data_IF_143592681744
#
_entry.id   IF_143592681744
#
_cell.length_a   1.000
_cell.length_b   1.000
_cell.length_c   1.000
_cell.angle_alpha   90.00
_cell.angle_beta   90.00
_cell.angle_gamma   90.00
#
_symmetry.space_group_name_H-M   'P 1'
#
loop_
_entity.id
_entity.type
_entity.pdbx_description
1 polymer ?
#
# COMPACT_ATOMS: atom_id res chain seq x y z
N UNK A 1 7.28 -33.97 -26.18
CA UNK A 1 6.15 -33.24 -26.26
C UNK A 1 5.39 -32.54 -24.71
N UNK A 2 4.94 -34.03 -24.28
CA UNK A 2 3.73 -34.15 -22.50
C UNK A 2 4.80 -33.66 -21.71
N UNK A 3 6.24 -34.35 -21.54
CA UNK A 3 7.14 -33.71 -20.26
C UNK A 3 7.27 -32.28 -20.66
N UNK A 4 7.52 -31.56 -22.06
CA UNK A 4 7.53 -30.32 -22.02
C UNK A 4 6.14 -29.82 -21.41
N UNK A 5 5.39 -29.88 -21.99
CA UNK A 5 3.93 -29.23 -21.31
C UNK A 5 3.68 -29.37 -20.08
N UNK A 6 3.75 -30.18 -19.68
CA UNK A 6 3.78 -30.32 -18.10
C UNK A 6 4.51 -29.38 -17.39
N UNK A 7 5.90 -28.93 -18.00
CA UNK A 7 6.74 -27.92 -17.45
C UNK A 7 6.56 -26.49 -17.77
N UNK A 8 6.12 -26.29 -18.71
CA UNK A 8 5.60 -25.07 -19.07
C UNK A 8 4.08 -24.52 -17.79
N UNK A 9 3.27 -25.63 -18.19
CA UNK A 9 2.04 -25.68 -17.06
C UNK A 9 2.32 -25.64 -15.29
N UNK A 10 3.78 -26.26 -14.89
CA UNK A 10 3.92 -25.73 -14.18
C UNK A 10 4.49 -24.11 -13.70
N UNK A 11 5.69 -24.08 -14.58
CA UNK A 11 5.67 -22.91 -14.26
C UNK A 11 4.63 -21.69 -14.61
N UNK A 12 3.35 -21.89 -15.38
CA UNK A 12 1.89 -21.17 -14.86
C UNK A 12 2.17 -20.78 -13.82
N UNK A 13 1.33 -22.35 -13.09
CA UNK A 13 1.01 -22.26 -11.95
C UNK A 13 1.88 -21.91 -10.83
N UNK A 14 3.22 -22.27 -11.17
CA UNK A 14 4.38 -21.51 -10.19
C UNK A 14 3.87 -19.76 -10.09
N UNK A 15 3.85 -18.97 -11.37
CA UNK A 15 3.75 -17.69 -11.41
C UNK A 15 2.26 -16.93 -11.35
N UNK A 16 1.25 -18.38 -11.28
CA UNK A 16 -0.27 -17.55 -11.04
C UNK A 16 0.14 -18.00 -9.08
N UNK A 17 0.78 -18.99 -8.93
CA UNK A 17 0.20 -18.83 -7.40
C UNK A 17 1.53 -17.32 -7.05
N UNK A 18 2.96 -17.27 -6.77
CA UNK A 18 3.31 -16.36 -6.78
C UNK A 18 2.57 -14.67 -6.87
N UNK A 19 2.18 -14.58 -7.70
CA UNK A 19 1.13 -13.62 -8.39
C UNK A 19 0.05 -13.14 -7.37
N UNK A 20 -0.68 -14.66 -7.00
CA UNK A 20 -2.27 -14.75 -6.23
C UNK A 20 -1.73 -13.66 -4.82
N UNK A 21 -0.31 -14.25 -4.14
CA UNK A 21 0.18 -13.96 -2.79
C UNK A 21 0.23 -12.11 -2.91
N UNK A 22 1.16 -12.33 -4.24
CA UNK A 22 1.77 -10.51 -4.30
C UNK A 22 0.35 -9.17 -4.58
N UNK A 23 -0.49 -10.14 -5.04
CA UNK A 23 -2.04 -9.60 -5.03
C UNK A 23 -2.92 -9.42 -4.09
N UNK A 24 -2.67 -10.28 -2.87
CA UNK A 24 -3.19 -10.44 -1.59
C UNK A 24 -2.48 -9.24 -0.36
N UNK A 25 -1.12 -9.18 -0.70
CA UNK A 25 -0.43 -8.07 -0.22
C UNK A 25 -1.30 -6.39 -0.61
N UNK A 26 -0.81 -6.40 -1.71
CA UNK A 26 -1.00 -5.20 -2.41
C UNK A 26 -2.47 -4.47 -1.95
N UNK A 27 -3.42 -5.79 -2.42
CA UNK A 27 -4.53 -5.24 -1.63
C UNK A 27 -4.93 -4.82 0.19
N UNK A 28 -4.62 -5.64 0.77
CA UNK A 28 -4.38 -5.54 2.08
C UNK A 28 -3.64 -4.29 2.66
N UNK A 29 -2.82 -4.00 1.72
CA UNK A 29 -1.94 -2.82 1.61
C UNK A 29 -2.72 -1.42 1.56
N UNK A 30 -3.31 -1.48 0.59
CA UNK A 30 -4.03 -0.20 0.13
C UNK A 30 -5.13 -0.21 1.01
N UNK A 31 -6.05 -1.47 1.68
CA UNK A 31 -7.16 -1.45 2.39
C UNK A 31 -7.03 -0.83 3.83
N UNK A 32 -5.27 -0.98 4.27
CA UNK A 32 -4.52 -0.60 5.62
C UNK A 32 -4.43 1.00 5.30
N UNK A 33 -4.10 1.31 4.31
CA UNK A 33 -4.07 2.67 4.17
C UNK A 33 -4.86 3.56 3.79
N UNK A 34 -6.28 2.92 3.86
CA UNK A 34 -7.32 3.39 3.82
C UNK A 34 -7.91 4.15 5.53
N UNK A 35 -7.31 2.89 6.15
CA UNK A 35 -8.05 3.01 7.52
C UNK A 35 -6.99 4.02 8.23
N UNK A 36 -6.21 3.67 8.12
CA UNK A 36 -5.38 4.81 8.30
C UNK A 36 -5.92 6.37 8.38
N UNK A 37 -5.87 6.61 7.08
CA UNK A 37 -5.81 8.16 6.54
C UNK A 37 -7.45 8.52 7.08
N UNK A 38 -8.68 7.60 7.28
CA UNK A 38 -10.06 8.21 7.69
C UNK A 38 -9.82 8.23 9.37
N UNK A 39 -8.61 7.28 10.27
CA UNK A 39 -8.49 7.31 11.20
C UNK A 39 -7.68 8.84 11.93
N UNK A 40 -6.43 9.16 10.81
CA UNK A 40 -5.98 10.26 10.95
C UNK A 40 -6.40 11.62 11.03
N UNK A 41 -7.44 11.74 9.95
CA UNK A 41 -7.97 12.92 9.29
C UNK A 41 -9.52 12.81 10.58
N UNK A 42 -10.36 12.14 11.22
CA UNK A 42 -10.91 11.98 11.84
C UNK A 42 -10.58 12.20 13.69
N UNK A 43 -9.88 11.24 14.41
CA UNK A 43 -8.99 11.65 14.83
C UNK A 43 -8.47 12.54 15.46
N UNK A 44 -7.53 13.55 13.98
CA UNK A 44 -6.74 14.25 14.02
C UNK A 44 -7.83 15.45 14.32
N UNK A 45 -8.85 15.75 13.70
CA UNK A 45 -9.96 16.89 13.70
C UNK A 45 -10.51 16.82 14.82
N UNK A 46 -11.33 15.93 15.49
CA UNK A 46 -11.67 15.56 16.60
C UNK A 46 -10.72 16.41 17.69
N UNK A 47 -9.35 15.75 18.10
CA UNK A 47 -8.79 16.21 19.01
C UNK A 47 -8.15 17.59 18.51
N UNK A 48 -8.07 18.05 17.62
CA UNK A 48 -7.52 19.70 17.23
C UNK A 48 -8.42 20.69 17.57
N UNK A 49 -10.05 20.44 17.23
CA UNK A 49 -11.04 21.37 17.82
C UNK A 49 -11.47 20.84 18.91
N UNK A 50 -11.45 19.53 19.61
CA UNK A 50 -12.01 19.33 20.90
C UNK A 50 -11.09 19.77 22.29
N UNK A 51 -9.43 19.34 21.78
CA UNK A 51 -8.57 19.53 22.93
C UNK A 51 -7.85 20.45 22.83
N UNK A 52 -7.31 20.65 21.31
CA UNK A 52 -6.29 22.02 20.82
C UNK A 52 -6.87 23.21 20.66
N UNK A 53 -8.57 23.46 20.60
CA UNK A 53 -8.87 25.03 20.31
C UNK A 53 -8.39 25.29 18.80
N UNK A 54 -8.23 24.45 18.41
CA UNK A 54 -7.95 24.90 16.77
C UNK A 54 -9.14 25.25 15.77
N UNK A 55 -9.39 26.22 15.17
CA UNK A 55 -10.58 26.24 14.30
C UNK A 55 -11.11 25.00 13.03
N UNK A 56 -12.07 24.61 12.79
CA UNK A 56 -12.69 23.47 12.42
C UNK A 56 -11.72 23.95 10.63
N UNK A 57 -11.60 25.16 10.54
CA UNK A 57 -10.86 25.03 8.88
C UNK A 57 -9.25 24.65 8.86
N UNK A 58 -8.79 24.83 10.43
CA UNK A 58 -7.05 24.92 10.68
C UNK A 58 -7.20 23.10 10.82
N UNK A 59 -8.26 22.73 11.78
CA UNK A 59 -7.52 21.31 12.08
C UNK A 59 -7.90 20.76 10.65
N UNK A 60 -8.79 21.03 10.00
CA UNK A 60 -8.94 20.12 8.97
C UNK A 60 -7.66 20.05 7.96
N UNK A 61 -7.40 21.42 7.37
CA UNK A 61 -6.31 21.30 6.88
C UNK A 61 -5.08 20.48 7.02
N UNK A 62 -4.42 20.61 9.03
CA UNK A 62 -3.24 20.61 8.88
C UNK A 62 -3.53 18.74 9.10
N UNK A 63 -4.42 17.78 9.70
CA UNK A 63 -4.56 16.66 9.62
C UNK A 63 -5.10 16.40 8.61
N UNK A 64 -5.14 16.72 7.27
CA UNK A 64 -5.07 16.26 5.97
C UNK A 64 -3.69 16.03 5.28
N UNK A 65 -3.55 17.12 5.25
CA UNK A 65 -2.12 17.55 5.24
C UNK A 65 -0.89 16.44 5.93
N UNK A 66 -0.90 16.41 7.74
CA UNK A 66 -0.65 14.81 8.10
C UNK A 66 -0.89 13.98 7.46
N UNK A 67 -2.12 13.46 6.94
CA UNK A 67 -2.22 12.27 6.49
C UNK A 67 -1.98 11.90 4.75
N UNK A 68 -2.39 12.49 3.80
CA UNK A 68 -1.14 13.00 2.93
C UNK A 68 0.14 12.51 2.95
N UNK A 69 1.13 13.09 3.61
CA UNK A 69 2.22 12.90 4.10
C UNK A 69 2.58 11.62 4.49
N UNK A 70 1.57 11.08 5.31
CA UNK A 70 1.87 9.35 5.50
C UNK A 70 1.36 8.75 4.88
N UNK A 71 0.38 8.60 3.83
CA UNK A 71 0.61 7.88 2.55
C UNK A 71 1.90 7.85 1.57
N UNK A 72 2.19 9.39 1.54
CA UNK A 72 3.26 9.15 0.67
C UNK A 72 4.57 8.70 1.05
N UNK A 73 4.57 8.92 2.49
CA UNK A 73 5.95 7.96 3.19
C UNK A 73 5.46 6.78 3.00
N UNK A 74 4.87 5.70 3.39
CA UNK A 74 4.79 4.49 2.83
C UNK A 74 4.83 3.96 1.52
N UNK A 75 4.02 4.42 0.28
CA UNK A 75 4.14 4.39 -0.67
C UNK A 75 5.02 4.55 -1.71
N UNK A 76 5.93 5.12 -1.31
CA UNK A 76 7.20 5.99 -2.41
C UNK A 76 7.83 4.28 -1.50
N UNK A 77 8.75 4.17 -0.64
CA UNK A 77 9.66 3.02 -0.69
C UNK A 77 9.39 1.79 -0.53
N UNK A 78 7.77 1.47 -0.84
CA UNK A 78 7.19 0.69 -1.20
C UNK A 78 7.52 0.40 -2.79
N UNK A 79 7.07 1.14 -3.77
CA UNK A 79 7.46 1.09 -4.93
C UNK A 79 8.52 0.67 -5.46
N UNK A 80 9.91 1.72 -4.66
CA UNK A 80 11.15 1.51 -5.17
C UNK A 80 11.56 -0.08 -4.71
N UNK A 81 11.24 -0.56 -3.65
CA UNK A 81 11.24 -2.12 -3.22
C UNK A 81 10.81 -2.87 -4.20
N UNK A 82 9.22 -2.52 -4.84
CA UNK A 82 8.51 -3.55 -5.29
C UNK A 82 9.53 -3.29 -6.89
N UNK A 83 9.84 -2.34 -7.26
CA UNK A 83 10.46 -1.83 -8.97
C UNK A 83 12.04 -2.47 -8.71
N UNK A 84 12.82 -2.45 -7.76
CA UNK A 84 13.97 -3.13 -7.76
C UNK A 84 13.96 -4.67 -7.68
N UNK A 85 12.76 -5.38 -7.32
CA UNK A 85 12.61 -6.73 -6.45
C UNK A 85 12.03 -7.51 -7.93
N UNK A 86 11.54 -6.47 -8.67
CA UNK A 86 11.14 -6.66 -10.44
C UNK A 86 12.50 -7.07 -10.97
N UNK A 87 12.99 -5.64 -11.08
CA UNK A 87 14.43 -5.63 -12.17
C UNK A 87 15.58 -6.50 -11.33
N UNK A 88 15.46 -7.46 -10.39
CA UNK A 88 16.36 -8.36 -9.61
C UNK A 88 15.91 -9.81 -10.71
N UNK A 89 14.43 -9.93 -10.28
CA UNK A 89 13.74 -11.17 -10.67
C UNK A 89 14.13 -11.44 -12.59
N UNK A 90 13.67 -10.20 -13.26
CA UNK A 90 14.40 -10.43 -14.55
C UNK A 90 15.62 -10.39 -15.20
N UNK A 91 16.28 -10.67 -13.96
CA UNK A 91 17.86 -10.78 -14.62
C UNK A 91 18.45 -12.10 -13.76
N UNK A 92 17.86 -12.97 -13.59
CA UNK A 92 17.51 -14.61 -13.03
C UNK A 92 17.43 -15.27 -13.94
#
# INVERSE_FOLDING_TARGET
EARTRRKEISMEADFYGAMDGASKFVRGDAIAGIIITLVNIGAGFIIGVAQQGMSMADAAQTYTILTVGDGLVGQIPALIISTGAGILVTRS
#
